data_IF_317810530069
#
_entry.id   IF_317810530069
#
_cell.length_a   1.000
_cell.length_b   1.000
_cell.length_c   1.000
_cell.angle_alpha   90.00
_cell.angle_beta   90.00
_cell.angle_gamma   90.00
#
_symmetry.space_group_name_H-M   'P 1'
#
loop_
_entity.id
_entity.type
_entity.pdbx_description
1 polymer ?
#
# COMPACT_ATOMS: atom_id res chain seq x y z
N UNK A 1 16.09 -5.00 8.96
CA UNK A 1 16.22 -4.45 8.00
C UNK A 1 16.37 -3.49 7.42
N UNK A 2 17.46 -2.87 6.33
CA UNK A 2 17.82 -1.64 5.65
C UNK A 2 16.99 -1.31 5.31
N UNK A 3 17.08 0.24 5.11
CA UNK A 3 15.90 0.90 4.02
C UNK A 3 16.17 0.87 2.63
N UNK A 4 17.85 0.61 2.83
CA UNK A 4 18.13 0.11 1.20
C UNK A 4 17.72 -1.31 0.45
N UNK A 5 17.13 -2.29 1.63
CA UNK A 5 16.67 -3.35 1.15
C UNK A 5 14.82 -3.27 0.45
N UNK A 6 14.32 -2.20 1.03
CA UNK A 6 13.04 -1.68 0.97
C UNK A 6 12.81 -1.28 -0.28
N UNK A 7 14.09 -0.45 -1.04
CA UNK A 7 13.97 -0.42 -1.99
C UNK A 7 14.02 -1.10 -3.12
N UNK A 8 14.63 -2.83 -3.19
CA UNK A 8 14.42 -3.46 -4.20
C UNK A 8 13.58 -4.26 -3.85
N UNK A 9 12.27 -4.41 -2.64
CA UNK A 9 11.17 -5.06 -2.55
C UNK A 9 10.37 -5.25 -4.66
N UNK A 10 10.11 -6.52 -4.82
CA UNK A 10 9.51 -6.43 -6.01
C UNK A 10 7.99 -6.41 -5.74
N UNK A 11 7.59 -7.44 -4.05
CA UNK A 11 6.16 -7.93 -4.00
C UNK A 11 6.72 -7.53 -2.74
N UNK A 12 5.14 -6.79 -1.89
CA UNK A 12 5.09 -6.35 -0.25
C UNK A 12 3.71 -6.64 -0.35
N UNK A 13 3.20 -7.91 0.35
CA UNK A 13 2.56 -8.06 1.00
C UNK A 13 2.18 -8.01 2.53
N UNK A 14 1.47 -6.83 3.20
CA UNK A 14 0.77 -6.85 4.42
C UNK A 14 -0.57 -6.73 5.02
N UNK A 15 -1.13 -8.16 4.21
CA UNK A 15 -2.69 -8.39 4.30
C UNK A 15 -2.37 -8.89 5.88
N UNK A 16 -1.91 -9.61 5.95
CA UNK A 16 -1.87 -9.93 7.56
C UNK A 16 -1.25 -9.48 8.75
N UNK A 17 -0.64 -8.13 8.60
CA UNK A 17 0.11 -7.60 9.41
C UNK A 17 -1.12 -6.74 10.37
N UNK A 18 -1.10 -7.36 11.35
CA UNK A 18 -1.72 -6.62 12.69
C UNK A 18 -1.52 -6.31 13.81
N UNK A 19 -1.82 -5.21 14.36
CA UNK A 19 -2.56 -4.44 13.94
C UNK A 19 -1.77 -2.99 13.54
N UNK A 20 -1.92 -2.57 11.90
CA UNK A 20 -1.84 -1.49 11.49
C UNK A 20 -2.98 -0.36 11.24
N UNK A 21 -2.33 0.71 11.79
CA UNK A 21 -3.45 1.97 11.33
C UNK A 21 -3.01 2.23 9.92
N UNK A 22 -4.00 3.38 9.52
CA UNK A 22 -4.28 3.74 7.99
C UNK A 22 -3.08 5.15 8.09
N UNK A 23 -2.62 5.68 9.14
CA UNK A 23 -1.24 6.54 9.57
C UNK A 23 0.23 5.36 9.74
N UNK A 24 0.12 4.15 10.28
CA UNK A 24 1.33 3.38 9.76
C UNK A 24 1.47 2.93 8.34
N UNK A 25 0.24 2.95 7.45
CA UNK A 25 0.60 2.18 6.04
C UNK A 25 0.69 3.50 5.16
N UNK A 26 0.04 4.73 5.72
CA UNK A 26 0.69 5.93 5.40
C UNK A 26 1.64 6.23 5.07
N UNK A 27 2.71 5.94 6.14
CA UNK A 27 3.94 6.31 6.44
C UNK A 27 4.62 4.98 6.10
N UNK A 28 4.53 3.63 5.95
CA UNK A 28 5.01 3.06 4.97
C UNK A 28 5.21 3.42 3.22
N UNK A 29 3.96 3.61 2.88
CA UNK A 29 3.54 4.24 1.41
C UNK A 29 4.67 5.58 0.97
N UNK A 30 4.80 6.12 1.93
CA UNK A 30 6.10 7.18 2.10
C UNK A 30 7.56 6.89 1.44
N UNK A 31 7.89 5.57 1.55
CA UNK A 31 9.34 4.98 1.24
C UNK A 31 9.24 4.85 0.04
N UNK A 32 11.00 4.97 -1.02
CA UNK A 32 10.83 4.93 -2.26
C UNK A 32 11.05 3.25 -2.64
N UNK A 33 9.86 2.87 -2.97
CA UNK A 33 10.11 1.58 -3.53
C UNK A 33 9.96 1.07 -4.89
N UNK A 34 10.89 1.71 -5.37
CA UNK A 34 11.50 1.45 -6.98
C UNK A 34 11.48 0.75 -7.24
N UNK A 35 11.23 -0.42 -7.14
CA UNK A 35 11.14 -1.65 -7.97
C UNK A 35 9.97 -2.71 -7.30
N UNK A 36 8.59 -2.17 -6.53
CA UNK A 36 7.98 -2.82 -6.26
C UNK A 36 6.47 -2.62 -7.42
N UNK A 37 6.05 -3.91 -7.50
CA UNK A 37 5.39 -4.69 -8.53
C UNK A 37 4.03 -4.64 -8.36
N UNK A 38 4.04 -5.67 -6.89
CA UNK A 38 3.09 -6.40 -6.37
C UNK A 38 2.70 -5.61 -4.78
N UNK A 39 1.65 -5.22 -5.02
CA UNK A 39 1.71 -4.64 -3.40
C UNK A 39 -0.56 -5.32 -2.59
N UNK A 40 0.11 -5.15 -1.50
CA UNK A 40 -1.39 -6.21 -1.44
C UNK A 40 -1.79 -5.68 0.40
N UNK A 41 -2.80 -4.96 0.52
CA UNK A 41 -3.26 -3.98 1.56
C UNK A 41 -3.73 -4.68 3.09
N UNK A 42 -3.64 -4.67 3.91
CA UNK A 42 -4.56 -4.88 5.37
C UNK A 42 -5.29 -5.23 4.73
N UNK A 43 -6.60 -5.62 6.02
CA UNK A 43 -8.35 -5.32 5.81
C UNK A 43 -8.86 -4.22 5.96
N UNK A 44 -7.98 -3.27 7.37
CA UNK A 44 -8.41 -2.39 7.34
C UNK A 44 -8.14 -1.08 6.85
N UNK A 45 -7.61 -1.28 5.57
CA UNK A 45 -7.25 0.22 4.60
C UNK A 45 -8.66 0.83 4.12
N UNK A 46 -8.50 1.92 4.62
CA UNK A 46 -9.69 2.59 4.21
C UNK A 46 -9.21 3.61 2.99
N UNK A 47 -10.35 4.37 2.72
CA UNK A 47 -10.42 5.18 1.52
C UNK A 47 -9.83 6.20 1.66
N UNK A 48 -8.97 6.72 2.77
CA UNK A 48 -7.48 8.00 2.69
C UNK A 48 -6.37 7.14 2.66
N UNK A 49 -6.18 5.79 2.81
CA UNK A 49 -4.85 5.27 2.46
C UNK A 49 -4.96 4.85 0.90
N UNK A 50 -6.18 4.42 0.39
CA UNK A 50 -5.97 4.41 -0.94
C UNK A 50 -5.70 5.59 -1.90
N UNK A 51 -6.46 6.97 -1.68
CA UNK A 51 -6.27 7.91 -1.76
C UNK A 51 -4.67 8.54 -2.11
N UNK A 52 -4.36 8.23 -0.60
CA UNK A 52 -3.04 8.75 -0.76
C UNK A 52 -1.94 7.85 -1.61
N UNK A 53 -2.33 6.55 -1.72
CA UNK A 53 -1.53 5.65 -2.94
C UNK A 53 -1.38 6.15 -4.12
N UNK A 54 -2.73 6.52 -4.31
CA UNK A 54 -2.75 6.69 -5.92
C UNK A 54 -2.24 8.53 -6.39
N UNK A 55 -2.47 9.10 -4.91
CA UNK A 55 -1.81 10.64 -5.04
C UNK A 55 -0.50 10.90 -5.05
N UNK A 56 -0.01 10.19 -3.97
CA UNK A 56 1.12 10.72 -3.02
C UNK A 56 2.25 9.87 -3.24
N UNK A 57 2.19 7.93 -3.39
CA UNK A 57 3.14 7.07 -3.54
C UNK A 57 3.72 7.35 -4.55
N UNK A 58 5.09 7.36 -4.80
CA UNK A 58 6.26 7.58 -5.64
C UNK A 58 6.07 6.52 -6.46
N UNK A 59 5.84 5.36 -6.14
CA UNK A 59 6.52 3.89 -6.69
C UNK A 59 4.98 3.44 -7.50
N UNK A 60 3.92 4.53 -7.46
CA UNK A 60 2.06 3.97 -7.66
C UNK A 60 2.23 3.49 -9.09
N UNK A 61 2.66 4.21 -10.16
CA UNK A 61 3.38 4.08 -11.79
C UNK A 61 3.92 3.08 -11.97
N UNK A 62 4.62 2.25 -10.91
CA UNK A 62 5.51 1.19 -11.13
C UNK A 62 4.53 -0.41 -10.74
N UNK A 63 3.58 -0.05 -10.09
CA UNK A 63 2.69 -1.15 -9.69
C UNK A 63 2.04 -1.91 -10.94
N UNK A 64 2.02 -3.00 -10.82
CA UNK A 64 0.97 -3.99 -12.22
C UNK A 64 0.52 -4.83 -11.44
N UNK A 65 0.34 -4.90 -9.83
CA UNK A 65 -0.85 -5.71 -9.11
C UNK A 65 -0.69 -5.09 -7.74
N UNK A 66 -2.28 -4.71 -7.57
CA UNK A 66 -2.83 -4.19 -6.20
C UNK A 66 -4.13 -5.04 -5.63
N UNK A 67 -3.34 -6.20 -4.96
CA UNK A 67 -4.40 -6.44 -3.92
C UNK A 67 -5.02 -5.87 -2.92
N UNK A 68 -6.71 -6.31 -3.21
CA UNK A 68 -7.54 -5.45 -2.78
C UNK A 68 -8.52 -6.08 -1.74
N UNK A 69 -8.72 -7.27 -2.31
CA UNK A 69 -9.06 -8.59 -2.08
C UNK A 69 -9.96 -8.28 -0.40
N UNK A 70 -8.56 -8.01 0.80
CA UNK A 70 -9.12 -8.53 1.98
C UNK A 70 -9.75 -6.83 2.58
N UNK A 71 -9.80 -5.97 1.53
CA UNK A 71 -9.99 -4.20 2.39
C UNK A 71 -11.15 -3.99 2.31
N UNK A 72 -12.32 -4.72 3.51
CA UNK A 72 -13.67 -4.96 4.02
C UNK A 72 -14.00 -3.36 4.41
N UNK A 73 -12.87 -2.09 4.55
CA UNK A 73 -13.41 -0.87 5.00
C UNK A 73 -13.34 0.17 4.10
N UNK A 74 -13.44 -0.55 2.69
CA UNK A 74 -13.49 0.55 1.31
C UNK A 74 -14.64 1.09 1.39
N UNK A 75 -15.43 2.64 1.15
CA UNK A 75 -16.22 2.43 0.96
C UNK A 75 -16.88 2.53 -0.84
N UNK A 76 -17.83 1.71 -1.37
CA UNK A 76 -18.32 2.23 -2.79
C UNK A 76 -17.86 3.60 -3.36
N UNK A 77 -17.36 4.77 -2.91
CA UNK A 77 -17.40 6.07 -3.23
C UNK A 77 -15.72 6.73 -3.58
N UNK A 78 -14.90 5.45 -3.29
CA UNK A 78 -13.24 6.16 -3.09
C UNK A 78 -12.89 5.09 -5.13
N UNK A 79 -13.71 4.42 -6.10
CA UNK A 79 -13.69 4.40 -7.15
C UNK A 79 -14.25 5.20 -8.06
N UNK A 80 -13.89 6.73 -8.36
CA UNK A 80 -14.08 7.96 -9.27
C UNK A 80 -12.90 8.60 -9.03
#
# INVERSE_FOLDING_TARGET
ISLSTLKQLNDLDIQTLYPLTDVDIIHLLRNDFKKLKKLALPRNTTDDVIKHLCTQSPFVLSLTHLNLSNCSSLSNRSIL
#
